data_IF_233806824828
#
_entry.id   IF_233806824828
#
_cell.length_a   1.000
_cell.length_b   1.000
_cell.length_c   1.000
_cell.angle_alpha   90.00
_cell.angle_beta   90.00
_cell.angle_gamma   90.00
#
_symmetry.space_group_name_H-M   'P 1'
#
loop_
_entity.id
_entity.type
_entity.pdbx_description
1 polymer ?
#
# COMPACT_ATOMS: atom_id res chain seq x y z
N UNK A 1 -13.84 12.45 -14.91
CA UNK A 1 -14.12 11.75 -13.87
C UNK A 1 -13.05 12.58 -13.16
N UNK A 2 -13.60 12.82 -11.52
CA UNK A 2 -12.98 13.61 -10.73
C UNK A 2 -11.43 12.42 -9.90
N UNK A 3 -10.22 12.76 -10.87
CA UNK A 3 -9.28 12.59 -10.00
C UNK A 3 -9.07 12.36 -8.54
N UNK A 4 -9.52 11.20 -7.78
CA UNK A 4 -9.62 11.44 -6.57
C UNK A 4 -8.23 11.25 -5.94
N UNK A 5 -7.49 12.06 -5.59
CA UNK A 5 -5.80 12.09 -4.90
C UNK A 5 -6.09 12.23 -3.84
N UNK A 6 -5.87 11.47 -2.97
CA UNK A 6 -5.38 11.22 -1.26
C UNK A 6 -4.17 11.96 -1.60
N UNK A 7 -5.03 13.28 -0.36
CA UNK A 7 -3.60 14.23 -0.21
C UNK A 7 -3.05 13.47 1.16
N UNK A 8 -2.10 12.74 1.42
CA UNK A 8 -1.70 12.15 2.88
C UNK A 8 -0.76 13.60 3.46
N UNK A 9 -0.63 12.96 4.90
CA UNK A 9 -0.21 14.47 5.71
C UNK A 9 1.26 14.73 5.26
N UNK A 10 1.72 13.99 4.38
CA UNK A 10 3.01 14.34 4.00
C UNK A 10 3.93 13.96 2.82
N UNK A 11 4.36 14.57 2.23
CA UNK A 11 4.84 14.24 0.55
C UNK A 11 6.15 13.45 0.76
N UNK A 12 6.34 12.27 -0.53
CA UNK A 12 7.31 11.69 -0.38
C UNK A 12 8.51 12.55 -0.43
N UNK A 13 9.00 14.03 -0.48
CA UNK A 13 10.22 14.03 -0.43
C UNK A 13 9.84 14.52 1.16
N UNK A 14 9.24 14.79 1.69
CA UNK A 14 9.00 15.23 3.29
C UNK A 14 9.08 13.68 4.25
N UNK A 15 9.07 12.45 3.55
CA UNK A 15 9.30 11.34 4.26
C UNK A 15 11.11 11.15 3.84
N UNK A 16 11.52 11.68 3.32
CA UNK A 16 12.71 11.13 3.15
C UNK A 16 13.03 10.58 1.62
N UNK A 17 12.09 9.66 0.83
CA UNK A 17 11.71 8.48 0.55
C UNK A 17 12.91 8.13 -0.76
N UNK A 18 13.12 6.98 -1.14
CA UNK A 18 13.90 7.19 -2.37
C UNK A 18 13.21 6.91 -3.42
N UNK A 19 13.70 6.71 -4.77
CA UNK A 19 13.46 6.63 -6.15
C UNK A 19 12.24 5.66 -6.35
N UNK A 20 12.49 4.16 -5.72
CA UNK A 20 11.17 3.09 -5.80
C UNK A 20 10.41 3.25 -4.70
N UNK A 21 10.98 3.66 -3.38
CA UNK A 21 9.66 4.00 -2.40
C UNK A 21 8.51 5.22 -2.86
N UNK A 22 9.62 6.46 -3.54
CA UNK A 22 8.66 8.00 -3.65
C UNK A 22 7.34 7.27 -4.65
N UNK A 23 8.20 6.25 -6.29
CA UNK A 23 6.85 5.65 -6.63
C UNK A 23 5.59 5.30 -6.46
N UNK A 24 5.99 4.03 -5.27
CA UNK A 24 5.16 3.20 -5.01
C UNK A 24 4.23 4.16 -4.11
N UNK A 25 4.44 5.04 -3.30
CA UNK A 25 3.89 5.65 -2.45
C UNK A 25 3.25 6.96 -3.93
N UNK A 26 3.37 7.81 -4.57
CA UNK A 26 2.39 8.04 -5.19
C UNK A 26 1.43 7.41 -5.96
N UNK A 27 1.89 6.22 -6.60
CA UNK A 27 1.20 5.36 -7.18
C UNK A 27 -0.30 4.92 -6.07
N UNK A 28 0.17 4.63 -4.79
CA UNK A 28 -1.00 4.76 -4.05
C UNK A 28 -1.85 6.17 -3.83
N UNK A 29 -1.18 6.86 -3.64
CA UNK A 29 -1.88 8.33 -3.29
C UNK A 29 -2.83 8.41 -4.33
N UNK A 30 -2.41 8.14 -5.69
CA UNK A 30 -3.18 8.61 -7.01
C UNK A 30 -4.12 7.20 -7.20
N UNK A 31 -4.09 5.97 -6.45
CA UNK A 31 -4.98 5.13 -7.14
C UNK A 31 -6.03 4.47 -5.77
N UNK A 32 -5.12 4.72 -4.91
CA UNK A 32 -5.85 4.47 -3.16
C UNK A 32 -5.70 3.22 -2.79
N UNK A 33 -5.37 1.76 -3.69
CA UNK A 33 -4.89 0.84 -3.79
C UNK A 33 -4.37 0.65 -4.93
N UNK A 34 -3.37 -0.60 -4.61
CA UNK A 34 -2.16 -1.44 -5.76
C UNK A 34 -2.04 -2.60 -5.59
N UNK A 35 -1.88 -3.43 -6.25
CA UNK A 35 -1.72 -5.23 -6.06
C UNK A 35 -0.36 -5.35 -6.07
N UNK A 36 0.00 -6.23 -5.57
CA UNK A 36 2.02 -6.51 -6.10
C UNK A 36 2.15 -6.78 -7.18
N UNK A 37 1.46 -6.64 -8.66
CA UNK A 37 1.61 -7.03 -9.83
C UNK A 37 1.76 -5.51 -10.30
N UNK A 38 1.17 -5.08 -9.63
CA UNK A 38 0.95 -3.64 -10.19
C UNK A 38 2.29 -2.61 -9.70
N UNK A 39 2.64 -3.05 -8.09
CA UNK A 39 3.78 -2.23 -7.74
C UNK A 39 4.97 -3.04 -8.45
N UNK A 40 5.24 -3.93 -8.88
CA UNK A 40 6.16 -4.77 -9.52
C UNK A 40 6.36 -3.93 -10.75
N UNK A 41 5.09 -4.05 -11.59
CA UNK A 41 5.24 -3.70 -12.87
C UNK A 41 5.16 -1.94 -13.37
N UNK A 42 4.57 -1.54 -12.24
CA UNK A 42 5.14 0.16 -12.46
C UNK A 42 5.42 0.85 -11.27
N UNK A 43 6.17 0.18 -10.38
CA UNK A 43 6.84 1.13 -9.13
C UNK A 43 8.45 0.30 -9.75
N UNK A 44 8.85 -0.74 -10.49
CA UNK A 44 9.62 -1.28 -10.43
C UNK A 44 10.16 -1.53 -9.34
N UNK A 45 9.43 -2.04 -8.21
CA UNK A 45 9.92 -3.20 -7.35
C UNK A 45 9.73 -4.68 -7.39
N UNK A 46 10.80 -5.11 -6.72
CA UNK A 46 11.31 -6.57 -6.79
C UNK A 46 10.30 -7.22 -5.55
N UNK A 47 10.49 -6.38 -4.32
CA UNK A 47 9.90 -7.06 -3.00
C UNK A 47 9.08 -5.85 -2.18
N UNK A 48 7.61 -5.61 -3.00
CA UNK A 48 6.76 -4.41 -2.59
C UNK A 48 6.11 -4.42 -1.06
N UNK A 49 6.16 -5.82 -0.44
CA UNK A 49 6.22 -5.72 1.00
C UNK A 49 7.49 -4.98 1.49
N UNK A 50 8.72 -5.22 1.49
CA UNK A 50 9.59 -4.91 2.07
C UNK A 50 9.43 -2.86 1.85
N UNK A 51 9.40 -2.71 0.48
CA UNK A 51 9.43 -1.38 0.07
C UNK A 51 7.51 -0.62 1.03
N UNK A 52 7.02 -1.34 1.21
CA UNK A 52 5.61 -0.82 1.94
C UNK A 52 6.41 -0.65 3.26
N UNK A 53 6.68 -1.57 4.35
CA UNK A 53 7.26 -2.00 5.19
C UNK A 53 8.42 -0.60 5.32
N UNK A 54 9.42 0.10 4.85
CA UNK A 54 9.87 0.81 4.80
C UNK A 54 9.55 2.06 4.74
N UNK A 55 8.24 2.27 3.69
CA UNK A 55 7.69 3.80 4.25
C UNK A 55 6.36 3.81 4.96
N UNK A 56 5.67 2.50 5.57
CA UNK A 56 5.12 2.57 6.93
C UNK A 56 6.24 3.35 8.27
N UNK A 57 7.31 2.65 7.66
CA UNK A 57 8.81 3.24 9.09
C UNK A 57 8.55 4.67 9.33
N UNK A 58 8.58 4.43 7.85
CA UNK A 58 8.95 6.39 7.82
C UNK A 58 7.81 7.13 8.28
N UNK A 59 6.17 6.80 7.63
CA UNK A 59 5.12 7.65 8.49
C UNK A 59 4.97 7.08 9.41
N UNK A 60 5.38 6.17 9.96
CA UNK A 60 4.75 6.16 11.48
C UNK A 60 6.39 7.00 12.65
N UNK A 61 6.96 7.29 11.82
CA UNK A 61 8.02 8.15 12.48
C UNK A 61 8.49 9.75 12.07
N UNK A 62 7.52 9.83 11.07
CA UNK A 62 6.73 11.27 10.91
C UNK A 62 5.41 11.64 11.79
N UNK A 63 5.01 10.21 12.78
CA UNK A 63 3.83 11.03 12.90
C UNK A 63 2.55 11.13 12.21
N UNK A 64 2.63 10.51 10.86
CA UNK A 64 1.55 10.68 10.08
C UNK A 64 -0.04 9.35 10.68
N UNK A 65 -1.01 10.15 10.24
CA UNK A 65 -1.98 9.31 10.44
C UNK A 65 -2.25 8.43 9.33
N UNK A 66 -1.62 8.32 8.36
CA UNK A 66 -2.14 7.17 6.96
C UNK A 66 -0.73 6.42 6.99
N UNK A 67 -1.11 4.62 7.07
CA UNK A 67 -0.73 3.65 7.10
C UNK A 67 -1.07 2.86 5.66
N UNK A 68 -0.16 2.19 4.98
CA UNK A 68 -0.58 1.41 4.07
C UNK A 68 -0.63 0.06 4.52
N UNK A 69 -2.23 -0.71 4.38
CA UNK A 69 -2.50 -1.78 4.84
C UNK A 69 -2.15 -2.74 3.79
N UNK A 70 -1.83 -4.09 4.12
CA UNK A 70 -1.37 -5.11 3.04
C UNK A 70 -2.98 -6.49 3.16
N UNK A 71 -3.44 -6.41 2.71
CA UNK A 71 -4.08 -7.57 2.81
C UNK A 71 -3.80 -8.41 1.40
N UNK A 72 -3.66 -9.65 1.67
CA UNK A 72 -3.60 -10.82 0.88
C UNK A 72 -5.06 -11.77 0.58
N UNK A 73 -5.41 -11.77 -0.79
CA UNK A 73 -6.07 -12.50 -0.62
C UNK A 73 -5.90 -13.81 -0.83
N UNK A 74 -5.99 -14.92 0.07
CA UNK A 74 -5.93 -16.51 0.00
C UNK A 74 -6.55 -16.58 -1.24
N UNK A 75 -6.54 -17.07 -2.21
CA UNK A 75 -6.81 -17.78 -3.21
C UNK A 75 -8.10 -18.34 -3.19
N UNK A 76 -9.23 -18.09 -3.57
CA UNK A 76 -10.41 -18.80 -2.83
C UNK A 76 -10.22 -20.14 -3.88
N UNK A 77 -10.25 -21.65 -2.66
CA UNK A 77 -10.35 -22.62 -2.92
C UNK A 77 -11.79 -22.70 -4.19
N UNK A 78 -11.37 -23.41 -5.05
CA UNK A 78 -13.07 -24.29 -5.54
C UNK A 78 -12.70 -23.89 -7.22
N UNK A 79 -12.09 -24.99 -7.80
CA UNK A 79 -12.11 -25.38 -9.17
C UNK A 79 -11.06 -26.70 -9.97
N UNK A 80 -11.36 -27.46 -10.54
CA UNK A 80 -11.00 -28.27 -11.75
C UNK A 80 -9.99 -27.76 -12.14
N UNK A 81 -9.87 -26.41 -12.74
CA UNK A 81 -8.86 -25.78 -13.85
C UNK A 81 -8.58 -24.58 -12.75
N UNK A 82 -7.42 -24.95 -12.01
CA UNK A 82 -6.81 -24.11 -11.45
C UNK A 82 -5.16 -23.81 -12.09
N UNK A 83 -5.00 -23.50 -13.06
CA UNK A 83 -3.94 -23.18 -13.57
C UNK A 83 -3.28 -21.76 -12.90
N UNK A 84 -1.54 -22.00 -12.05
CA UNK A 84 -1.34 -21.26 -11.13
C UNK A 84 -1.56 -19.42 -11.07
N UNK A 85 -2.70 -19.02 -10.16
CA UNK A 85 -3.24 -17.94 -9.85
C UNK A 85 -2.06 -17.70 -8.76
N UNK A 86 -0.83 -17.03 -9.34
CA UNK A 86 0.45 -16.75 -7.80
C UNK A 86 -0.62 -15.79 -7.03
N UNK A 87 -0.48 -15.78 -5.13
CA UNK A 87 -1.05 -15.08 -4.71
C UNK A 87 -0.96 -13.63 -5.08
N UNK A 88 -2.19 -12.81 -5.00
CA UNK A 88 -1.95 -11.25 -5.23
C UNK A 88 -2.24 -11.01 -3.96
N UNK A 89 -1.07 -9.98 -3.57
CA UNK A 89 -1.24 -8.98 -2.05
C UNK A 89 -1.95 -7.79 -3.01
N UNK A 90 -2.94 -7.15 -2.16
CA UNK A 90 -3.38 -5.77 -2.26
C UNK A 90 -2.87 -4.46 -0.89
N UNK A 91 -2.25 -3.93 -2.05
CA UNK A 91 -1.70 -2.42 -0.97
C UNK A 91 -2.81 -1.70 -0.77
N UNK A 92 -3.22 -1.02 0.23
CA UNK A 92 -4.13 -0.15 0.46
C UNK A 92 -3.58 1.26 1.19
N UNK A 93 -3.78 2.37 0.92
CA UNK A 93 -3.51 3.54 2.22
C UNK A 93 -4.47 3.65 2.41
N UNK A 94 -4.73 3.85 4.09
CA UNK A 94 -5.85 3.99 4.78
C UNK A 94 -5.42 4.71 5.58
N UNK A 95 -6.04 5.66 6.55
CA UNK A 95 -6.23 6.89 7.42
C UNK A 95 -6.84 5.75 8.64
N UNK A 96 -5.77 6.01 9.73
CA UNK A 96 -5.47 5.18 11.23
C UNK A 96 -6.44 5.58 11.89
N UNK A 97 -6.99 7.16 12.30
CA UNK A 97 -7.51 7.89 12.65
C UNK A 97 -9.05 7.23 13.21
N UNK A 98 -9.37 6.48 12.21
CA UNK A 98 -10.50 5.20 12.20
C UNK A 98 -10.31 4.48 13.25
N UNK A 99 -9.39 4.18 13.72
CA UNK A 99 -8.99 2.92 14.59
C UNK A 99 -8.76 3.04 15.93
N UNK A 100 -8.75 4.21 16.11
CA UNK A 100 -8.34 4.63 17.67
C UNK A 100 -10.31 4.35 18.64
N UNK A 101 -11.02 3.88 17.79
CA UNK A 101 -12.72 3.82 18.04
C UNK A 101 -12.60 2.34 18.23
N UNK A 102 -11.42 1.19 18.02
CA UNK A 102 -11.30 -0.17 18.55
C UNK A 102 -10.42 -1.06 18.56
N UNK A 103 -9.84 0.20 20.02
CA UNK A 103 -9.25 -0.39 20.99
C UNK A 103 -10.04 -0.38 22.87
N UNK A 104 -10.89 -0.56 23.00
CA UNK A 104 -11.39 -0.78 24.40
C UNK A 104 -12.37 -1.61 24.16
N UNK A 105 -11.96 -3.09 24.45
CA UNK A 105 -12.61 -4.30 24.56
C UNK A 105 -11.69 -5.66 25.79
#
# INVERSE_FOLDING_TARGET
>A
MPVFKIQPDFDAAALGLNEAESAVYQLLCSRRQCTSAELIKHGRVHHPQDIVEAINERLIAAGSIWLILCSSTRTPMAGPTQSMRTPLAYYRLRCTSHFASSAKA
#
